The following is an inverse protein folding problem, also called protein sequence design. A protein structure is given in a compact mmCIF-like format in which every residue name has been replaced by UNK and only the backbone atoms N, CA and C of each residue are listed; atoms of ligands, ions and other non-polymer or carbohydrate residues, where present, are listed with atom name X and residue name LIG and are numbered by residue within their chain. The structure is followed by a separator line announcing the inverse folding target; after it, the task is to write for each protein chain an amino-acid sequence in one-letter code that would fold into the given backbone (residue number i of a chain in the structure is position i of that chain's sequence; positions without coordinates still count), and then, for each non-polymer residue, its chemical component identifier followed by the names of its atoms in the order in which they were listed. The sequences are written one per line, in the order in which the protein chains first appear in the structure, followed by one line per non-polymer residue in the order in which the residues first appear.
data_IF_409335055596
#
_entry.id   IF_409335055596
#
_cell.length_a   1.000
_cell.length_b   1.000
_cell.length_c   1.000
_cell.angle_alpha   90.00
_cell.angle_beta   90.00
_cell.angle_gamma   90.00
#
_symmetry.space_group_name_H-M   'P 1'
#
loop_
_entity.id
_entity.type
_entity.pdbx_description
1 polymer ?
#
# COMPACT_ATOMS: atom_id res chain seq x y z
N UNK A 1 -3.86 -22.52 -2.05
CA UNK A 1 -3.37 -21.26 -1.75
C UNK A 1 -1.76 -22.02 -0.91
N UNK A 2 -0.38 -21.77 -1.33
CA UNK A 2 0.68 -21.78 -0.75
C UNK A 2 1.02 -20.61 0.40
N UNK A 3 0.74 -20.80 1.64
CA UNK A 3 0.64 -19.59 2.65
C UNK A 3 2.36 -19.67 3.16
N UNK A 4 2.90 -20.90 2.79
CA UNK A 4 4.49 -20.68 3.35
C UNK A 4 5.18 -20.55 2.13
N UNK A 5 4.79 -20.23 1.01
CA UNK A 5 4.91 -19.29 0.00
C UNK A 5 5.62 -18.09 -0.14
N UNK A 6 4.11 -17.22 0.51
CA UNK A 6 3.74 -16.49 0.65
C UNK A 6 4.56 -15.68 1.79
N UNK A 7 4.25 -16.06 2.90
CA UNK A 7 5.12 -15.92 3.87
C UNK A 7 6.48 -15.62 3.51
N UNK A 8 7.44 -16.82 2.88
CA UNK A 8 8.55 -16.23 2.62
C UNK A 8 8.66 -15.07 1.62
N UNK A 9 8.14 -14.96 0.91
CA UNK A 9 7.86 -13.57 -0.35
C UNK A 9 7.69 -12.77 0.86
N UNK A 10 6.75 -12.32 1.32
CA UNK A 10 6.64 -10.89 2.39
C UNK A 10 7.89 -11.11 3.74
N UNK A 11 8.32 -12.08 4.07
CA UNK A 11 9.41 -11.95 5.05
C UNK A 11 10.59 -11.71 3.68
N UNK A 12 11.05 -11.98 2.73
CA UNK A 12 11.98 -11.40 1.84
C UNK A 12 11.91 -9.92 1.39
N UNK A 13 10.32 -9.55 1.40
CA UNK A 13 10.15 -7.91 0.72
C UNK A 13 10.00 -6.99 2.40
N UNK A 14 10.58 -7.84 3.39
CA UNK A 14 11.08 -7.10 4.56
C UNK A 14 9.94 -6.88 5.54
N UNK A 15 8.96 -7.36 5.24
CA UNK A 15 7.69 -7.72 6.34
C UNK A 15 7.44 -8.70 7.28
N UNK A 16 7.37 -8.07 8.61
CA UNK A 16 7.39 -8.65 9.72
C UNK A 16 6.10 -9.48 9.99
N UNK A 17 6.06 -10.74 9.78
CA UNK A 17 5.07 -11.45 9.99
C UNK A 17 4.07 -10.84 11.70
N UNK A 18 3.18 -11.05 11.68
CA UNK A 18 2.15 -10.99 12.88
C UNK A 18 1.75 -12.10 13.64
N UNK A 19 0.61 -12.52 12.48
CA UNK A 19 0.23 -13.68 12.98
C UNK A 19 -0.01 -14.95 11.21
N UNK A 20 -0.25 -15.80 11.38
CA UNK A 20 -0.19 -16.54 10.47
C UNK A 20 -1.26 -18.05 10.89
N UNK A 21 -2.61 -17.77 10.55
CA UNK A 21 -3.67 -19.06 10.27
C UNK A 21 -3.80 -19.92 9.14
N UNK A 22 -4.56 -21.27 9.30
CA UNK A 22 -4.71 -21.90 7.98
C UNK A 22 -5.98 -20.76 6.83
N UNK A 23 -6.31 -19.57 7.31
CA UNK A 23 -7.22 -18.99 6.50
C UNK A 23 -6.28 -17.35 5.80
N UNK A 24 -5.17 -16.95 6.60
CA UNK A 24 -4.29 -16.25 5.77
C UNK A 24 -2.73 -15.83 6.92
N UNK A 25 -2.43 -14.70 6.14
CA UNK A 25 -1.09 -13.96 7.04
C UNK A 25 -1.47 -12.53 6.90
N UNK A 26 -0.95 -11.74 8.32
CA UNK A 26 -1.13 -10.66 8.64
C UNK A 26 0.44 -10.50 8.85
N UNK A 27 1.03 -9.40 8.17
CA UNK A 27 2.21 -8.57 7.67
C UNK A 27 2.49 -7.05 7.78
N UNK A 28 3.35 -6.57 8.20
CA UNK A 28 3.32 -5.18 8.97
C UNK A 28 4.93 -5.13 8.25
N UNK A 29 4.94 -3.89 7.61
CA UNK A 29 6.50 -2.81 7.36
C UNK A 29 5.74 -1.79 7.57
N UNK A 30 7.29 -0.90 8.43
CA UNK A 30 7.09 0.60 7.88
C UNK A 30 8.62 0.93 7.51
N UNK A 31 8.70 1.73 6.70
CA UNK A 31 9.70 1.90 5.65
C UNK A 31 9.55 3.30 5.31
N UNK A 32 10.99 3.49 5.79
CA UNK A 32 11.23 5.63 4.84
C UNK A 32 11.50 5.02 3.27
N UNK A 33 11.03 6.11 2.64
CA UNK A 33 11.30 6.00 1.06
C UNK A 33 11.54 7.52 0.67
N UNK A 34 12.96 7.50 -0.04
CA UNK A 34 12.91 8.97 0.11
C UNK A 34 12.36 9.43 -1.29
N UNK A 35 12.31 8.71 -2.04
CA UNK A 35 11.17 9.44 -3.14
C UNK A 35 9.99 9.35 -2.91
N UNK A 36 9.44 9.58 -1.83
CA UNK A 36 8.48 9.96 -1.13
C UNK A 36 8.16 11.38 -0.39
N UNK A 37 8.85 12.56 -0.61
CA UNK A 37 9.22 13.12 -0.18
C UNK A 37 10.40 13.12 1.19
N UNK A 38 10.61 12.21 1.37
CA UNK A 38 11.50 11.40 2.65
C UNK A 38 10.34 11.13 3.90
N UNK A 39 9.09 10.42 3.63
CA UNK A 39 8.12 9.94 4.14
C UNK A 39 7.88 8.17 4.35
N UNK A 40 7.37 7.99 5.21
CA UNK A 40 7.73 6.69 6.25
C UNK A 40 6.09 5.91 5.78
N UNK A 41 6.46 5.38 4.75
CA UNK A 41 4.92 4.56 5.02
C UNK A 41 4.83 3.06 6.07
N UNK A 42 3.83 3.11 6.56
CA UNK A 42 3.38 1.88 7.51
C UNK A 42 2.27 1.44 6.66
N UNK A 43 2.80 0.17 6.34
CA UNK A 43 1.83 -0.97 5.62
C UNK A 43 1.39 -2.02 6.31
N UNK A 44 0.23 -2.44 6.60
CA UNK A 44 -0.51 -3.49 7.43
C UNK A 44 -0.88 -4.56 5.93
N UNK A 45 0.17 -5.89 5.60
CA UNK A 45 -0.63 -6.40 4.46
C UNK A 45 -1.42 -7.97 5.35
N UNK A 46 -2.92 -8.19 4.80
CA UNK A 46 -3.94 -8.97 4.64
C UNK A 46 -3.68 -10.00 3.64
N UNK A 47 -3.39 -11.30 3.95
CA UNK A 47 -3.44 -12.14 2.97
C UNK A 47 -4.79 -13.22 3.10
N UNK A 48 -5.22 -13.41 2.29
CA UNK A 48 -6.33 -14.67 2.79
C UNK A 48 -6.78 -15.40 2.00
N UNK A 49 -7.00 -16.15 2.14
CA UNK A 49 -7.81 -17.95 1.11
C UNK A 49 -9.55 -17.46 1.46
N UNK A 50 -9.98 -17.64 -0.06
CA UNK A 50 -11.53 -17.60 0.24
C UNK A 50 -12.07 -18.19 -0.55
N UNK A 51 -13.13 -18.90 -0.61
CA UNK A 51 -13.45 -19.98 -1.66
C UNK A 51 -14.42 -18.80 -3.10
N UNK A 52 -15.13 -17.97 -2.75
CA UNK A 52 -15.95 -17.26 -3.15
C UNK A 52 -15.71 -15.51 -2.90
N UNK A 53 -14.98 -14.47 -3.57
CA UNK A 53 -15.04 -13.56 -3.62
C UNK A 53 -15.93 -12.24 -3.72
N UNK A 54 -16.99 -11.82 -2.85
CA UNK A 54 -17.98 -11.39 -3.33
C UNK A 54 -17.80 -9.96 -2.66
N UNK A 55 -18.64 -8.59 -2.50
CA UNK A 55 -18.83 -7.38 -1.87
C UNK A 55 -19.08 -7.53 -0.31
N UNK A 56 -19.74 -8.57 -0.03
CA UNK A 56 -19.96 -8.94 1.44
C UNK A 56 -19.12 -9.06 2.20
N UNK A 57 -18.14 -10.15 1.59
CA UNK A 57 -16.89 -10.30 2.24
C UNK A 57 -15.81 -8.77 2.55
N UNK A 58 -15.63 -8.18 1.42
CA UNK A 58 -14.88 -7.35 1.19
C UNK A 58 -15.16 -5.92 1.87
N UNK A 59 -16.61 -5.88 2.39
CA UNK A 59 -17.60 -5.13 3.26
C UNK A 59 -16.91 -5.18 4.39
N UNK A 60 -17.01 -6.52 4.92
CA UNK A 60 -16.60 -7.03 6.20
C UNK A 60 -15.22 -6.69 6.43
N UNK A 61 -14.68 -7.58 5.35
CA UNK A 61 -12.89 -7.36 5.58
C UNK A 61 -12.21 -5.86 5.64
N UNK A 62 -12.66 -5.16 4.74
CA UNK A 62 -12.15 -3.73 4.87
C UNK A 62 -12.43 -2.66 6.19
N UNK A 63 -13.41 -3.44 6.87
CA UNK A 63 -14.13 -2.18 8.38
C UNK A 63 -12.95 -3.14 9.38
N UNK A 64 -13.27 -4.67 9.25
CA UNK A 64 -12.02 -5.03 10.28
C UNK A 64 -10.68 -5.13 9.70
N UNK A 65 -10.11 -4.93 8.85
CA UNK A 65 -9.00 -4.80 8.71
C UNK A 65 -8.21 -3.48 8.75
N UNK A 66 -9.30 -2.63 8.25
CA UNK A 66 -8.70 -0.82 8.92
C UNK A 66 -8.79 -0.54 10.34
N UNK A 67 -9.84 -1.49 11.06
CA UNK A 67 -9.47 -1.67 12.58
C UNK A 67 -8.38 -2.06 13.16
N UNK A 68 -8.13 -3.21 12.19
CA UNK A 68 -6.99 -3.57 12.99
C UNK A 68 -5.63 -3.34 12.76
N UNK A 69 -5.59 -2.50 11.56
CA UNK A 69 -4.66 -1.95 10.94
C UNK A 69 -4.45 -0.60 12.17
N UNK A 70 -4.89 -0.22 13.05
CA UNK A 70 -4.88 1.14 13.67
C UNK A 70 -4.10 0.68 14.66
N UNK A 71 -4.39 -0.73 15.40
CA UNK A 71 -4.29 -1.32 16.55
C UNK A 71 -2.40 -2.01 16.27
N UNK A 72 -2.29 -2.26 15.04
CA UNK A 72 -1.10 -3.07 14.74
C UNK A 72 0.18 -2.29 14.38
N UNK A 73 -0.54 -0.40 14.31
CA UNK A 73 0.63 0.85 13.67
C UNK A 73 0.03 1.68 14.48
N UNK A 74 0.09 1.64 15.86
CA UNK A 74 -0.49 2.82 16.78
C UNK A 74 0.33 4.08 16.62
N UNK A 75 -0.07 5.00 16.51
CA UNK A 75 0.15 6.49 16.48
C UNK A 75 0.63 7.14 17.26
N UNK A 76 2.43 7.41 17.41
CA UNK A 76 2.60 7.97 18.65
C UNK A 76 2.87 9.82 18.38
N UNK A 77 2.07 10.32 16.76
CA UNK A 77 2.42 11.98 16.28
C UNK A 77 0.70 12.29 16.50
N UNK A 78 0.57 13.39 16.66
CA UNK A 78 -0.43 14.39 16.50
C UNK A 78 -1.61 13.50 15.13
N UNK A 79 -2.86 13.16 15.12
CA UNK A 79 -3.52 13.21 13.61
C UNK A 79 -3.29 13.97 12.15
N UNK A 80 -2.47 14.91 12.44
CA UNK A 80 -2.65 15.69 10.97
C UNK A 80 -1.15 15.61 10.41
N UNK A 81 -0.39 15.11 11.58
CA UNK A 81 1.46 14.52 10.92
C UNK A 81 1.49 13.32 10.70
N UNK A 82 0.59 12.26 10.64
CA UNK A 82 0.11 11.17 10.72
C UNK A 82 0.03 10.55 9.20
N UNK A 83 1.20 11.23 8.32
CA UNK A 83 0.98 10.48 6.94
C UNK A 83 1.29 9.09 7.00
N UNK A 84 0.49 8.24 5.65
CA UNK A 84 0.65 7.04 4.69
C UNK A 84 0.75 5.80 5.64
N UNK A 85 -0.77 5.61 6.12
CA UNK A 85 -0.95 4.16 6.65
C UNK A 85 -1.82 3.12 5.23
N UNK A 86 -1.14 2.31 4.52
CA UNK A 86 -1.98 1.35 3.43
C UNK A 86 -1.98 -0.03 4.60
N UNK A 87 -3.53 -1.01 3.89
CA UNK A 87 -3.96 -1.64 4.29
C UNK A 87 -3.85 -2.16 3.22
N UNK A 88 -3.08 -3.01 2.91
CA UNK A 88 -3.00 -4.08 1.61
C UNK A 88 -3.95 -5.41 1.71
N UNK A 89 -5.19 -5.60 1.15
CA UNK A 89 -5.58 -6.68 1.18
C UNK A 89 -5.79 -7.84 -0.01
N UNK A 90 -5.15 -9.15 0.06
CA UNK A 90 -4.69 -9.72 -0.82
C UNK A 90 -5.61 -10.92 -0.63
N UNK A 91 -6.56 -11.18 -1.35
CA UNK A 91 -7.51 -12.45 -1.40
C UNK A 91 -6.98 -13.26 -2.66
N UNK A 92 -6.96 -14.58 -2.51
CA UNK A 92 -7.14 -15.87 -3.06
C UNK A 92 -8.24 -16.75 -3.07
N UNK A 93 -8.68 -16.16 -4.27
CA UNK A 93 -10.07 -16.55 -4.44
C UNK A 93 -10.23 -17.54 -5.72
N UNK A 94 -11.36 -18.98 -5.52
CA UNK A 94 -11.52 -19.78 -6.29
C UNK A 94 -12.68 -19.33 -7.48
N UNK A 95 -12.87 -18.44 -7.14
CA UNK A 95 -13.93 -17.26 -8.06
C UNK A 95 -13.97 -15.91 -7.14
N UNK A 96 -14.28 -14.86 -8.77
CA UNK A 96 -14.11 -13.58 -7.87
C UNK A 96 -15.73 -13.22 -8.49
N UNK A 97 -16.43 -12.35 -7.97
CA UNK A 97 -17.47 -11.93 -8.19
C UNK A 97 -17.37 -10.35 -9.33
N UNK A 98 -18.00 -10.02 -9.89
CA UNK A 98 -17.52 -8.90 -11.12
C UNK A 98 -18.05 -7.51 -10.35
N UNK A 99 -18.92 -7.64 -9.45
CA UNK A 99 -18.86 -6.70 -8.59
C UNK A 99 -17.55 -6.43 -7.40
N UNK A 100 -16.89 -7.79 -7.03
CA UNK A 100 -15.96 -7.45 -6.29
C UNK A 100 -14.55 -7.68 -7.17
N UNK A 101 -14.71 -7.80 -8.10
CA UNK A 101 -13.86 -7.38 -9.28
C UNK A 101 -13.91 -6.12 -9.05
N UNK A 102 -14.92 -5.17 -9.86
CA UNK A 102 -14.91 -3.74 -9.90
C UNK A 102 -14.44 -2.95 -8.69
N UNK A 103 -14.69 -3.58 -7.77
CA UNK A 103 -14.47 -2.79 -6.33
C UNK A 103 -12.85 -2.63 -6.42
N UNK A 104 -12.09 -4.07 -6.43
CA UNK A 104 -10.64 -3.98 -6.67
C UNK A 104 -9.92 -2.89 -7.96
N UNK A 105 -10.82 -2.87 -9.15
CA UNK A 105 -10.08 -2.34 -9.67
C UNK A 105 -10.35 -0.78 -9.79
N UNK A 106 -10.60 -0.52 -9.00
CA UNK A 106 -11.76 1.05 -9.25
C UNK A 106 -10.73 2.12 -7.96
N UNK A 107 -10.56 3.03 -7.94
CA UNK A 107 -10.24 3.85 -7.28
C UNK A 107 -10.61 3.42 -5.84
N UNK A 108 -10.33 3.42 -4.43
CA UNK A 108 -10.21 3.63 -3.64
C UNK A 108 -10.27 5.11 -2.83
N UNK A 109 -11.50 5.43 -2.53
CA UNK A 109 -11.61 6.80 -2.02
C UNK A 109 -11.00 7.22 -0.76
N UNK A 110 -9.53 8.10 -1.01
CA UNK A 110 -8.76 8.51 -0.24
C UNK A 110 -9.35 10.06 0.64
N UNK A 111 -9.27 9.31 2.08
CA UNK A 111 -9.90 10.57 2.62
C UNK A 111 -8.29 11.56 3.00
N UNK A 112 -8.08 12.28 3.37
CA UNK A 112 -6.56 13.17 3.30
C UNK A 112 -5.65 12.48 4.89
N UNK A 113 -7.14 11.96 5.66
CA UNK A 113 -6.84 11.47 7.19
C UNK A 113 -7.22 9.68 7.29
N UNK A 114 -7.47 9.26 6.45
CA UNK A 114 -7.83 7.49 6.40
C UNK A 114 -6.25 7.14 5.56
N UNK A 115 -6.72 5.60 6.39
CA UNK A 115 -5.82 4.52 5.85
C UNK A 115 -6.23 4.58 4.55
N UNK A 116 -5.36 4.07 3.69
CA UNK A 116 -4.90 3.53 2.04
C UNK A 116 -5.95 2.19 2.22
N UNK A 117 -6.82 1.97 2.09
CA UNK A 117 -7.15 1.02 1.56
C UNK A 117 -7.16 0.50 0.25
N UNK A 118 -6.46 -0.96 -0.13
CA UNK A 118 -5.90 -1.04 -1.81
C UNK A 118 -6.22 -2.68 -1.63
N UNK A 119 -7.41 -3.06 -2.27
CA UNK A 119 -7.72 -4.59 -2.42
C UNK A 119 -7.10 -5.13 -3.56
N UNK A 120 -7.50 -6.16 -3.58
CA UNK A 120 -6.48 -7.10 -5.04
C UNK A 120 -7.11 -8.51 -4.83
N UNK A 121 -7.01 -8.96 -5.78
CA UNK A 121 -7.82 -10.42 -6.07
C UNK A 121 -6.61 -11.19 -6.53
N UNK A 122 -6.25 -12.31 -6.62
CA UNK A 122 -6.26 -13.27 -7.21
C UNK A 122 -7.32 -14.46 -7.92
N UNK A 123 -7.99 -14.49 -8.85
CA UNK A 123 -8.50 -15.64 -9.52
C UNK A 123 -8.35 -16.47 -9.53
N UNK A 124 -7.89 -18.05 -8.57
CA UNK A 124 -7.31 -18.79 -9.04
C UNK A 124 -7.57 -20.11 -10.45
N UNK A 125 -8.73 -19.77 -10.53
CA UNK A 125 -9.63 -20.70 -11.57
C UNK A 125 -9.07 -20.21 -13.12
N UNK A 126 -9.08 -18.65 -13.38
CA UNK A 126 -8.38 -17.72 -14.51
C UNK A 126 -6.70 -17.71 -13.96
N UNK A 127 -6.55 -17.64 -13.22
CA UNK A 127 -4.83 -16.87 -13.11
C UNK A 127 -5.14 -15.60 -12.81
N UNK A 128 -6.23 -14.65 -13.01
CA UNK A 128 -6.54 -13.55 -13.40
C UNK A 128 -6.18 -12.47 -11.74
N UNK A 129 -5.40 -11.44 -12.36
CA UNK A 129 -5.31 -10.73 -10.65
C UNK A 129 -5.91 -9.42 -11.56
N UNK A 130 -7.30 -8.92 -10.35
CA UNK A 130 -7.92 -7.67 -10.46
C UNK A 130 -7.35 -7.32 -9.08
N UNK A 131 -6.72 -5.76 -9.49
CA UNK A 131 -6.18 -4.69 -8.67
C UNK A 131 -6.22 -3.46 -8.98
N UNK A 132 -6.47 -2.13 -8.29
CA UNK A 132 -6.55 -1.11 -9.64
C UNK A 132 -4.97 -0.32 -9.93
N UNK A 133 -4.80 -0.30 -10.73
CA UNK A 133 -3.79 0.08 -11.37
C UNK A 133 -3.40 1.81 -12.34
N UNK A 134 -4.45 2.17 -11.65
CA UNK A 134 -4.38 3.87 -11.69
C UNK A 134 -3.81 4.53 -11.02
N UNK A 135 -2.96 5.65 -11.05
CA UNK A 135 -2.72 6.83 -10.14
C UNK A 135 -3.21 7.84 -9.49
N UNK A 136 -3.53 8.14 -7.90
CA UNK A 136 -4.33 9.32 -7.85
C UNK A 136 -3.64 9.92 -7.39
N UNK A 137 -3.70 11.31 -7.19
CA UNK A 137 -3.21 12.94 -6.96
C UNK A 137 -2.71 12.52 -5.56
N UNK A 138 -3.27 12.04 -4.85
CA UNK A 138 -2.78 12.06 -3.02
C UNK A 138 -2.57 10.74 -3.19
N UNK A 139 -1.40 9.90 -2.77
CA UNK A 139 -0.52 9.02 -2.00
C UNK A 139 -0.29 8.30 -3.55
N UNK A 140 -0.27 8.97 -4.52
CA UNK A 140 0.59 8.32 -6.02
C UNK A 140 1.65 7.58 -6.00
N UNK A 141 2.36 8.49 -4.93
CA UNK A 141 3.99 8.24 -4.89
C UNK A 141 3.68 6.35 -4.43
N UNK A 142 3.31 5.91 -3.41
CA UNK A 142 3.16 4.79 -3.10
C UNK A 142 2.13 3.74 -3.87
N UNK A 143 1.60 4.30 -4.75
CA UNK A 143 1.01 2.79 -5.54
C UNK A 143 1.59 2.22 -6.90
N UNK A 144 2.84 2.55 -6.89
CA UNK A 144 4.23 1.31 -7.47
C UNK A 144 4.54 0.73 -6.67
N UNK A 145 4.77 1.06 -5.22
CA UNK A 145 4.87 0.14 -4.05
C UNK A 145 3.78 -0.88 -3.74
N UNK A 146 2.64 -0.69 -3.86
CA UNK A 146 1.67 -1.53 -3.54
C UNK A 146 1.10 -2.52 -4.75
N UNK A 147 0.95 -1.78 -6.26
CA UNK A 147 1.18 -2.54 -6.98
C UNK A 147 2.38 -3.30 -7.22
N UNK A 148 3.64 -3.37 -6.52
CA UNK A 148 5.00 -4.17 -6.98
C UNK A 148 4.46 -5.14 -5.89
N UNK A 149 4.74 -4.85 -4.94
CA UNK A 149 3.48 -6.61 -3.88
C UNK A 149 2.59 -6.57 -3.84
N UNK A 150 1.66 -6.43 -4.46
CA UNK A 150 0.24 -7.41 -5.10
C UNK A 150 0.94 -7.95 -5.91
N UNK A 151 1.45 -7.82 -7.24
CA UNK A 151 2.39 -8.86 -7.99
C UNK A 151 3.01 -9.65 -7.77
N UNK A 152 4.21 -9.17 -6.89
CA UNK A 152 5.32 -10.02 -6.12
C UNK A 152 4.04 -11.68 -5.24
N UNK A 153 2.99 -10.71 -4.93
CA UNK A 153 2.23 -11.86 -4.02
C UNK A 153 1.04 -12.92 -4.95
N UNK A 154 0.81 -12.23 -6.20
CA UNK A 154 -0.24 -12.86 -6.97
C UNK A 154 0.42 -13.67 -8.30
N UNK A 155 1.42 -12.99 -8.54
CA UNK A 155 2.42 -13.18 -9.59
C UNK A 155 3.36 -14.39 -9.42
N UNK A 156 4.01 -14.70 -10.84
CA UNK A 156 5.06 -15.93 -10.77
C UNK A 156 6.55 -15.44 -9.77
N UNK A 157 6.91 -15.93 -8.83
CA UNK A 157 7.84 -15.80 -7.51
C UNK A 157 9.56 -14.91 -8.63
N UNK A 158 9.67 -14.96 -9.98
CA UNK A 158 10.68 -14.61 -10.59
C UNK A 158 10.97 -13.10 -11.13
N UNK A 159 11.93 -12.41 -10.51
CA UNK A 159 12.26 -11.69 -10.14
C UNK A 159 13.09 -10.75 -9.36
N UNK A 160 13.80 -9.88 -9.51
CA UNK A 160 14.34 -9.36 -8.35
C UNK A 160 13.71 -8.21 -7.50
N UNK A 161 14.07 -8.64 -6.43
CA UNK A 161 13.05 -8.05 -4.97
C UNK A 161 13.75 -6.58 -4.70
N UNK A 162 13.71 -6.00 -6.29
CA UNK A 162 13.59 -4.32 -6.14
C UNK A 162 12.32 -3.61 -5.89
N UNK A 163 11.98 -2.99 -4.99
CA UNK A 163 11.02 -1.68 -5.39
C UNK A 163 11.27 -0.99 -6.13
N UNK A 164 10.34 -0.42 -7.29
CA UNK A 164 10.25 0.28 -8.08
C UNK A 164 10.38 1.79 -7.42
N UNK A 165 11.89 2.42 -8.14
CA UNK A 165 11.27 4.08 -7.60
C UNK A 165 10.41 4.62 -8.17
N UNK A 166 9.52 5.57 -7.49
CA UNK A 166 8.26 5.80 -8.18
C UNK A 166 8.97 7.43 -8.86
N UNK A 167 8.59 7.36 -10.10
CA UNK A 167 9.09 8.50 -11.29
C UNK A 167 8.22 10.05 -10.54
N UNK A 168 7.53 9.82 -10.51
CA UNK A 168 6.23 10.70 -9.50
C UNK A 168 7.32 11.41 -8.43
N UNK A 169 7.23 10.31 -7.57
CA UNK A 169 8.04 10.58 -6.35
C UNK A 169 9.32 11.54 -6.29
N UNK A 170 9.95 11.39 -7.31
CA UNK A 170 11.33 12.16 -7.93
C UNK A 170 11.12 13.51 -7.97
N UNK A 171 9.81 13.59 -9.11
CA UNK A 171 9.64 14.61 -9.57
C UNK A 171 9.51 15.70 -8.57
N UNK A 172 8.22 15.14 -7.76
CA UNK A 172 7.96 16.30 -6.31
C UNK A 172 9.06 15.97 -5.58
N UNK A 173 9.63 15.08 -5.41
CA UNK A 173 11.27 15.66 -4.08
C UNK A 173 12.17 16.91 -4.88
N UNK A 174 12.05 16.78 -6.30
CA UNK A 174 12.75 17.83 -6.83
C UNK A 174 12.21 19.00 -7.11
N UNK A 175 10.79 19.10 -7.24
CA UNK A 175 10.22 20.21 -7.14
C UNK A 175 10.09 20.68 -5.64
N UNK A 176 9.57 20.23 -4.79
CA UNK A 176 9.79 20.46 -3.12
C UNK A 176 11.12 20.84 -2.63
N UNK A 177 12.45 20.46 -3.01
CA UNK A 177 13.70 21.35 -2.96
C UNK A 177 14.13 22.53 -3.83
N UNK A 178 13.23 22.50 -5.02
CA UNK A 178 14.01 23.93 -4.94
C UNK A 178 12.85 24.45 -4.98
N UNK A 179 11.89 24.59 -4.45
CA UNK A 179 10.82 25.61 -4.27
C UNK A 179 11.65 25.86 -2.55
N UNK A 180 11.96 25.63 -1.85
CA UNK A 180 12.35 25.51 -0.38
C UNK A 180 13.95 26.40 -0.07
N UNK A 181 14.44 26.02 -1.80
CA UNK A 181 15.54 27.01 -1.96
C UNK A 181 15.31 27.96 -2.27
N UNK A 182 14.49 28.52 -3.46
CA UNK A 182 14.04 29.85 -3.64
C UNK A 182 13.37 30.47 -2.41
N UNK A 183 12.99 29.59 -1.66
CA UNK A 183 12.24 30.73 -0.30
C UNK A 183 13.19 30.97 0.90
N UNK A 184 14.08 30.17 0.95
CA UNK A 184 15.70 29.92 2.15
C UNK A 184 16.33 31.69 1.08
N UNK A 185 16.57 31.42 -0.20
CA UNK A 185 16.84 33.07 -1.06
C UNK A 185 16.40 34.05 -0.70
N UNK A 186 15.47 33.47 -1.19
CA UNK A 186 13.98 35.31 -0.91
C UNK A 186 14.53 35.29 0.73
N UNK A 187 14.31 34.47 1.45
CA UNK A 187 14.28 34.97 3.01
C UNK A 187 15.77 35.99 3.25
N UNK A 188 16.84 34.85 2.97
CA UNK A 188 18.36 35.53 3.32
C UNK A 188 18.54 36.94 2.17
N UNK A 189 17.72 37.37 1.26
CA UNK A 189 18.16 38.08 0.29
C UNK A 189 16.92 39.85 1.31
N UNK A 190 15.87 39.36 2.12
CA UNK A 190 15.41 40.14 2.60
C UNK A 190 16.09 40.63 3.86
N UNK A 191 16.59 39.58 4.60
CA UNK A 191 17.52 39.60 5.71
C UNK A 191 19.05 40.70 5.52
N UNK A 192 19.59 40.57 4.40
CA UNK A 192 20.67 41.25 4.07
C UNK A 192 20.18 42.31 3.61
N UNK A 193 19.19 42.90 2.89
CA UNK A 193 18.32 44.63 2.86
C UNK A 193 17.66 45.04 4.03
N UNK A 194 17.31 44.88 4.97
CA UNK A 194 16.65 45.29 6.37
C UNK A 194 17.96 45.50 6.99
#
# INVERSE_FOLDING_TARGET
MDLDAQRAELTRLGYAIVSQDDEGIVATRSAWYPDAIASRLRCVVFVRSVRVLDMSILTQDRAHMLAAARELLPSVLPRWLQKSRAVVAVYFADAVDPDARAFCESPQALGPLESLFYPAALDRSSGASYYWQGTSLWGGVYFSKLRFLVRRLTGPTAGPAREPVSVYGVVMTVVVAALLLQAIAAFVYLAVRG
#
